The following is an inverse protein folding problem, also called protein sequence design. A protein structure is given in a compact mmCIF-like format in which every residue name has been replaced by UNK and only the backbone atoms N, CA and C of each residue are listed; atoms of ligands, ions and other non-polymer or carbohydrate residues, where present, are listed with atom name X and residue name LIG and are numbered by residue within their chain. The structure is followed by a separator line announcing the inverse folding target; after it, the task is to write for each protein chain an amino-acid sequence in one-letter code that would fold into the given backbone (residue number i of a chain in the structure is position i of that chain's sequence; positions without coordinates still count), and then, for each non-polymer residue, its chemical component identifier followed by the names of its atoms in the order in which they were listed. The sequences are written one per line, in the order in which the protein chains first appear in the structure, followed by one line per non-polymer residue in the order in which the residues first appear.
data_IF_808869248210
#
_entry.id   IF_808869248210
#
_cell.length_a   1.000
_cell.length_b   1.000
_cell.length_c   1.000
_cell.angle_alpha   90.00
_cell.angle_beta   90.00
_cell.angle_gamma   90.00
#
_symmetry.space_group_name_H-M   'P 1'
#
loop_
_entity.id
_entity.type
_entity.pdbx_description
1 polymer ?
#
# COMPACT_ATOMS: atom_id res chain seq x y z
N UNK A 1 -22.31 -56.23 -30.81
CA UNK A 1 -20.79 -56.27 -30.96
C UNK A 1 -19.88 -56.10 -32.21
N UNK A 2 -19.75 -54.65 -31.64
CA UNK A 2 -17.94 -54.25 -33.23
C UNK A 2 -17.30 -53.61 -32.19
N UNK A 3 -16.24 -53.76 -31.85
CA UNK A 3 -15.27 -53.42 -30.37
C UNK A 3 -14.34 -52.02 -31.30
N UNK A 4 -13.69 -51.30 -30.14
CA UNK A 4 -12.85 -50.52 -30.67
C UNK A 4 -12.69 -48.77 -31.01
N UNK A 5 -12.49 -47.76 -29.67
CA UNK A 5 -11.73 -46.67 -29.67
C UNK A 5 -11.59 -46.20 -28.35
N UNK A 6 -10.16 -46.78 -27.73
CA UNK A 6 -9.91 -46.05 -26.54
C UNK A 6 -9.49 -43.93 -26.67
N UNK A 7 -10.39 -43.35 -25.94
CA UNK A 7 -10.22 -42.16 -26.41
C UNK A 7 -9.44 -41.48 -24.58
N UNK A 8 -8.11 -41.54 -24.26
CA UNK A 8 -7.44 -40.97 -23.65
C UNK A 8 -7.33 -39.58 -23.88
N UNK A 9 -7.98 -38.67 -22.92
CA UNK A 9 -7.83 -37.25 -22.84
C UNK A 9 -7.53 -36.36 -20.99
N UNK A 10 -6.07 -36.67 -21.13
CA UNK A 10 -5.94 -35.25 -20.15
C UNK A 10 -6.39 -35.46 -18.46
N UNK A 11 -5.14 -35.86 -17.63
CA UNK A 11 -4.64 -35.28 -16.61
C UNK A 11 -5.02 -34.15 -16.48
N UNK A 12 -5.67 -33.17 -15.81
CA UNK A 12 -5.43 -32.03 -15.30
C UNK A 12 -4.20 -31.58 -14.56
N UNK A 13 -3.00 -31.08 -15.51
CA UNK A 13 -1.44 -30.64 -14.20
C UNK A 13 -1.94 -29.40 -13.43
N UNK A 14 -2.31 -29.08 -12.50
CA UNK A 14 -2.51 -27.84 -11.68
C UNK A 14 -1.25 -27.91 -11.62
N UNK A 15 -0.96 -26.77 -12.25
CA UNK A 15 0.28 -25.68 -12.23
C UNK A 15 -0.14 -25.02 -11.34
N UNK A 16 -0.02 -24.77 -9.57
CA UNK A 16 -0.25 -23.72 -8.70
C UNK A 16 1.16 -22.85 -9.35
N UNK A 17 0.81 -21.93 -10.21
CA UNK A 17 1.67 -21.00 -10.34
C UNK A 17 1.51 -20.02 -9.41
N UNK A 18 2.95 -20.22 -8.49
CA UNK A 18 2.94 -19.01 -6.69
C UNK A 18 2.76 -17.90 -7.39
N UNK A 19 2.02 -16.66 -7.87
CA UNK A 19 1.88 -15.33 -8.32
C UNK A 19 3.04 -14.87 -7.21
N UNK A 20 4.43 -14.30 -7.98
CA UNK A 20 5.29 -13.39 -7.10
C UNK A 20 4.26 -12.21 -7.97
N UNK A 21 4.34 -11.36 -6.70
CA UNK A 21 3.27 -10.05 -6.58
C UNK A 21 4.38 -9.43 -7.22
N UNK A 22 4.02 -8.56 -8.80
CA UNK A 22 4.85 -7.49 -8.94
C UNK A 22 4.51 -6.20 -8.34
N UNK A 23 5.25 -5.80 -7.44
CA UNK A 23 5.52 -4.78 -6.88
C UNK A 23 5.47 -3.40 -7.75
N UNK A 24 5.95 -3.78 -9.54
CA UNK A 24 6.17 -2.66 -9.89
C UNK A 24 4.95 -2.22 -10.91
N UNK A 25 3.89 -3.27 -10.83
CA UNK A 25 2.78 -3.36 -11.62
C UNK A 25 2.11 -1.56 -10.94
N UNK A 26 1.42 -1.26 -11.67
CA UNK A 26 0.77 0.48 -10.90
C UNK A 26 -0.37 -0.31 -10.04
N UNK A 27 -0.24 0.31 -8.77
CA UNK A 27 -1.37 0.07 -7.52
C UNK A 27 -2.03 1.36 -7.94
N UNK A 28 -3.42 0.92 -7.75
CA UNK A 28 -4.48 2.09 -8.21
C UNK A 28 -4.80 2.48 -6.52
N UNK A 29 -5.63 4.04 -6.50
CA UNK A 29 -5.43 3.91 -5.20
C UNK A 29 -7.18 3.70 -5.08
N UNK A 30 -7.02 3.09 -3.58
CA UNK A 30 -8.16 2.51 -2.50
C UNK A 30 -8.86 3.30 -1.66
N UNK A 31 -9.81 2.76 -1.19
CA UNK A 31 -10.36 3.01 0.50
C UNK A 31 -10.19 1.47 1.37
N UNK A 32 -9.73 1.67 2.63
CA UNK A 32 -9.26 0.99 2.95
C UNK A 32 -10.46 0.51 3.97
N UNK A 33 -9.94 -0.69 5.14
CA UNK A 33 -11.51 -1.28 5.56
C UNK A 33 -12.09 0.24 6.59
N UNK A 34 -11.26 0.78 7.05
CA UNK A 34 -11.84 2.05 7.85
C UNK A 34 -11.87 3.44 7.27
N UNK A 35 -12.43 3.13 6.41
CA UNK A 35 -12.77 4.29 5.28
C UNK A 35 -11.53 5.36 4.95
N UNK A 36 -10.30 5.36 5.17
CA UNK A 36 -9.07 5.89 4.50
C UNK A 36 -9.20 5.89 3.11
N UNK A 37 -9.07 6.95 2.86
CA UNK A 37 -8.41 7.29 1.16
C UNK A 37 -6.81 6.97 1.26
N UNK A 38 -6.23 5.82 0.90
CA UNK A 38 -4.89 5.55 0.16
C UNK A 38 -4.73 5.83 -1.10
N UNK A 39 -3.70 6.43 -1.71
CA UNK A 39 -3.12 7.19 -2.71
C UNK A 39 -1.73 6.18 -3.24
N UNK A 40 -2.17 5.83 -4.41
CA UNK A 40 -0.75 5.36 -4.75
C UNK A 40 0.15 6.61 -5.46
N UNK A 41 1.74 6.32 -4.92
CA UNK A 41 2.83 6.73 -5.29
C UNK A 41 3.79 5.89 -6.49
N UNK A 42 3.83 6.78 -7.92
CA UNK A 42 4.61 5.60 -8.42
C UNK A 42 6.59 5.74 -8.51
N UNK A 43 6.69 4.72 -8.78
CA UNK A 43 8.16 5.11 -8.91
C UNK A 43 8.93 6.41 -9.19
N UNK A 44 9.65 6.89 -9.11
CA UNK A 44 10.56 8.23 -9.06
C UNK A 44 11.41 8.26 -8.72
N UNK A 45 11.95 9.29 -8.95
CA UNK A 45 13.11 10.53 -8.58
C UNK A 45 12.64 11.72 -7.89
N UNK A 46 12.99 12.12 -6.82
CA UNK A 46 12.89 13.56 -6.23
C UNK A 46 13.78 14.25 -5.72
N UNK A 47 14.05 15.76 -5.39
CA UNK A 47 14.98 16.35 -4.83
C UNK A 47 14.38 16.25 -3.63
N UNK A 48 15.09 15.57 -2.49
CA UNK A 48 14.99 15.76 -0.66
C UNK A 48 15.99 16.76 -0.21
N UNK A 49 15.27 17.64 1.19
CA UNK A 49 15.79 18.77 1.48
C UNK A 49 15.75 20.29 0.85
N UNK A 50 16.31 21.00 1.54
CA UNK A 50 16.23 22.52 1.41
C UNK A 50 17.44 22.99 1.75
N UNK A 51 17.65 23.98 0.68
CA UNK A 51 19.26 24.64 0.62
C UNK A 51 19.06 26.00 2.29
N UNK A 52 17.54 26.14 2.10
CA UNK A 52 17.43 27.45 3.57
C UNK A 52 16.93 26.53 4.69
N UNK A 53 17.31 25.45 4.96
CA UNK A 53 16.29 24.76 5.66
C UNK A 53 17.25 24.38 7.01
N UNK A 54 16.71 24.01 8.28
CA UNK A 54 17.86 23.56 9.53
C UNK A 54 19.05 22.68 9.58
N UNK A 55 19.84 22.09 10.23
CA UNK A 55 20.59 21.26 10.00
C UNK A 55 20.46 20.32 9.62
N UNK A 56 19.22 19.52 9.80
CA UNK A 56 18.69 17.97 9.64
C UNK A 56 17.98 18.08 8.63
N UNK A 57 17.74 19.52 7.87
CA UNK A 57 17.10 19.45 6.48
C UNK A 57 18.18 19.74 5.19
N UNK A 58 19.49 19.87 5.61
CA UNK A 58 20.49 19.95 4.69
C UNK A 58 21.37 18.52 4.47
N UNK A 59 21.75 17.92 3.30
CA UNK A 59 22.07 18.78 2.41
C UNK A 59 20.59 18.47 1.72
N UNK A 60 20.23 19.53 0.42
CA UNK A 60 19.57 18.87 -0.72
C UNK A 60 20.40 17.58 -1.49
N UNK A 61 19.38 16.27 -1.76
CA UNK A 61 20.05 15.77 -2.23
C UNK A 61 18.76 14.68 -3.32
N UNK A 62 19.02 14.20 -4.74
CA UNK A 62 18.46 13.40 -5.21
C UNK A 62 18.10 11.70 -4.15
N UNK A 63 16.56 11.64 -4.14
CA UNK A 63 15.88 10.60 -3.58
C UNK A 63 15.45 9.44 -5.05
N UNK A 64 15.37 8.02 -4.65
CA UNK A 64 14.96 7.10 -5.85
C UNK A 64 13.96 6.43 -4.63
N UNK A 65 12.64 6.73 -5.07
CA UNK A 65 11.40 5.45 -4.43
C UNK A 65 11.34 4.44 -5.90
N UNK A 66 11.91 3.08 -5.34
CA UNK A 66 12.36 2.14 -6.26
C UNK A 66 10.76 1.20 -6.81
N UNK A 67 9.87 2.05 -5.74
CA UNK A 67 8.64 0.76 -6.11
C UNK A 67 7.10 1.64 -5.75
N UNK A 68 6.20 1.29 -6.36
CA UNK A 68 5.25 1.50 -6.08
C UNK A 68 4.07 1.69 -4.21
N UNK A 69 4.33 2.76 -3.67
CA UNK A 69 3.64 2.30 -2.40
C UNK A 69 2.21 3.07 -2.10
N UNK A 70 1.77 2.92 -0.98
CA UNK A 70 0.37 3.95 -0.76
C UNK A 70 0.49 4.93 0.07
N UNK A 71 0.60 5.94 0.17
CA UNK A 71 0.16 6.79 1.43
C UNK A 71 -1.40 6.80 2.16
N UNK A 72 -1.88 7.30 3.10
CA UNK A 72 -3.34 7.86 3.87
C UNK A 72 -3.35 9.18 2.73
N UNK A 73 -4.28 9.80 2.36
CA UNK A 73 -4.21 11.03 1.54
C UNK A 73 -4.52 12.71 2.22
N UNK A 74 -4.66 11.79 4.26
CA UNK A 74 -4.93 13.04 4.65
C UNK A 74 -4.06 12.39 6.17
N UNK A 75 -3.71 12.75 7.30
CA UNK A 75 -3.23 12.47 8.61
C UNK A 75 -4.73 11.26 8.81
N UNK A 76 -4.42 10.91 10.01
CA UNK A 76 -5.02 9.46 10.71
C UNK A 76 -6.10 10.58 11.85
N UNK A 77 -7.54 10.58 11.44
CA UNK A 77 -8.43 11.54 12.31
C UNK A 77 -8.40 10.62 13.58
N UNK A 78 -9.42 10.79 14.56
CA UNK A 78 -9.23 10.91 15.98
C UNK A 78 -10.20 9.35 16.10
N UNK A 79 -11.02 9.87 15.12
CA UNK A 79 -12.38 8.91 15.23
C UNK A 79 -11.64 7.39 14.18
N UNK A 80 -10.90 7.69 13.05
CA UNK A 80 -10.16 6.33 12.69
C UNK A 80 -9.00 6.08 13.60
N UNK A 81 -8.50 6.73 14.32
CA UNK A 81 -7.67 5.68 15.41
C UNK A 81 -8.70 4.86 16.99
N UNK A 82 -9.57 6.00 16.76
CA UNK A 82 -10.25 5.31 18.03
C UNK A 82 -11.31 4.05 17.41
N UNK A 83 -11.06 3.30 15.99
CA UNK A 83 -11.22 2.00 15.77
C UNK A 83 -10.65 0.71 16.13
N UNK A 84 -9.23 1.70 16.21
CA UNK A 84 -7.94 1.01 16.63
C UNK A 84 -7.54 0.41 18.68
N UNK A 85 -8.10 1.90 19.60
CA UNK A 85 -8.59 2.31 20.28
C UNK A 85 -9.09 3.43 20.93
N UNK A 86 -10.47 2.38 20.95
CA UNK A 86 -11.52 3.26 21.90
C UNK A 86 -11.39 3.87 22.95
N UNK A 87 -10.14 3.75 23.65
CA UNK A 87 -9.94 4.76 25.16
C UNK A 87 -9.32 6.00 24.89
N UNK A 88 -9.09 6.19 23.14
CA UNK A 88 -8.17 7.39 23.07
C UNK A 88 -9.31 8.22 22.92
N UNK A 89 -10.44 8.22 22.95
CA UNK A 89 -11.83 9.22 22.70
C UNK A 89 -11.89 9.79 24.28
N UNK A 90 -11.38 9.79 25.31
CA UNK A 90 -11.38 10.35 26.14
C UNK A 90 -9.94 11.56 26.64
N UNK A 91 -9.08 11.55 25.63
CA UNK A 91 -7.94 12.30 25.22
C UNK A 91 -8.12 13.50 24.78
N UNK A 92 -9.84 13.57 23.92
CA UNK A 92 -10.31 14.54 23.17
C UNK A 92 -10.03 16.01 24.26
N UNK A 93 -9.73 16.98 23.52
CA UNK A 93 -9.35 17.89 24.13
C UNK A 93 -8.59 18.20 25.09
N UNK A 94 -7.81 17.64 25.75
CA UNK A 94 -7.16 17.55 27.01
C UNK A 94 -5.39 17.09 26.47
N UNK A 95 -4.86 18.36 27.02
CA UNK A 95 -3.36 18.95 27.10
C UNK A 95 -3.07 18.80 25.56
N UNK A 96 -3.84 19.63 24.62
CA UNK A 96 -3.48 19.87 23.23
C UNK A 96 -3.94 18.77 22.44
N UNK A 97 -4.31 17.58 22.58
CA UNK A 97 -4.55 16.44 21.62
C UNK A 97 -6.35 17.18 21.31
N UNK A 98 -6.29 17.42 20.48
CA UNK A 98 -8.00 17.33 19.26
C UNK A 98 -8.44 16.57 18.65
#
# INVERSE_FOLDING_TARGET
MNSGILMLITLGFGASVLAVSDDNAPKQSFTNSIGMRMVSIAPGKFTMGSEAGEFDERPVRQVEVGRYFSISATEVTNSQFEQFDPSHKSLRGKHGFS
#
